data_IF_336691001543
#
_entry.id   IF_336691001543
#
_cell.length_a   1.000
_cell.length_b   1.000
_cell.length_c   1.000
_cell.angle_alpha   90.00
_cell.angle_beta   90.00
_cell.angle_gamma   90.00
#
_symmetry.space_group_name_H-M   'P 1'
#
loop_
_entity.id
_entity.type
_entity.pdbx_description
1 polymer ?
#
# COMPACT_ATOMS: atom_id res chain seq x y z
N UNK A 1 -12.63 -0.81 5.76
CA UNK A 1 -12.37 1.16 5.17
C UNK A 1 -13.34 0.19 3.98
N UNK A 2 -13.54 1.26 3.03
CA UNK A 2 -14.30 1.50 1.71
C UNK A 2 -13.56 1.12 0.68
N UNK A 3 -12.38 2.26 0.39
CA UNK A 3 -11.67 1.77 -0.22
C UNK A 3 -9.73 2.12 0.89
N UNK A 4 -9.29 1.40 0.04
CA UNK A 4 -7.54 1.58 0.53
C UNK A 4 -6.70 1.99 -0.20
N UNK A 5 -6.24 3.72 -0.15
CA UNK A 5 -5.79 4.64 -0.60
C UNK A 5 -4.68 4.37 -0.33
N UNK A 6 -3.41 4.18 -1.39
CA UNK A 6 -1.97 3.99 -1.10
C UNK A 6 -1.38 5.43 -1.46
N UNK A 7 -0.43 5.59 -0.80
CA UNK A 7 0.09 6.98 -1.52
C UNK A 7 2.10 7.00 -1.01
N UNK A 8 2.53 7.26 -1.55
CA UNK A 8 4.41 7.34 -1.56
C UNK A 8 5.14 8.22 -2.26
N UNK A 9 6.33 8.31 -2.00
CA UNK A 9 7.04 9.54 -3.50
C UNK A 9 8.14 8.31 -3.48
N UNK A 10 9.20 8.79 -4.83
CA UNK A 10 9.75 8.33 -5.17
C UNK A 10 9.76 6.65 -5.34
N UNK A 11 10.54 5.90 -4.74
CA UNK A 11 10.59 4.16 -5.02
C UNK A 11 9.52 3.57 -3.86
N UNK A 12 9.02 4.38 -2.38
CA UNK A 12 8.09 4.10 -2.14
C UNK A 12 6.57 4.46 -2.78
N UNK A 13 6.82 5.28 -3.99
CA UNK A 13 5.31 5.38 -4.65
C UNK A 13 5.21 4.24 -5.73
N UNK A 14 6.55 3.26 -5.72
CA UNK A 14 6.42 1.96 -6.81
C UNK A 14 6.14 1.10 -5.68
N UNK A 15 6.98 0.88 -4.37
CA UNK A 15 5.91 -0.01 -3.58
C UNK A 15 4.36 0.09 -3.52
N UNK A 16 4.18 1.39 -3.01
CA UNK A 16 2.63 1.65 -3.18
C UNK A 16 2.00 1.07 -3.76
N UNK A 17 1.83 1.25 -5.48
CA UNK A 17 1.49 0.60 -6.41
C UNK A 17 1.77 -0.94 -6.83
N UNK A 18 2.84 -1.56 -6.11
CA UNK A 18 2.16 -2.64 -6.42
C UNK A 18 1.49 -3.15 -5.15
N UNK A 19 1.63 -2.81 -4.17
CA UNK A 19 0.91 -3.16 -2.56
C UNK A 19 -0.71 -3.02 -2.99
N UNK A 20 -1.01 -1.90 -3.54
CA UNK A 20 -2.77 -1.62 -4.29
C UNK A 20 -3.17 -2.51 -4.96
N UNK A 21 -2.89 -3.04 -6.16
CA UNK A 21 -2.41 -3.83 -7.01
C UNK A 21 -2.89 -5.16 -6.40
N UNK A 22 -1.87 -5.71 -4.96
CA UNK A 22 -2.29 -7.73 -4.95
C UNK A 22 -3.56 -7.39 -3.53
N UNK A 23 -3.58 -5.64 -3.12
CA UNK A 23 -5.11 -5.73 -2.57
C UNK A 23 -6.19 -5.76 -3.07
N UNK A 24 -6.11 -5.15 -4.41
CA UNK A 24 -7.20 -5.46 -5.46
C UNK A 24 -7.17 -7.52 -6.30
N UNK A 25 -6.29 -7.80 -5.85
CA UNK A 25 -5.88 -9.20 -6.50
C UNK A 25 -6.96 -9.90 -5.07
N UNK A 26 -7.14 -9.50 -4.18
CA UNK A 26 -7.70 -10.18 -3.87
C UNK A 26 -9.27 -9.81 -2.48
N UNK A 27 -9.52 -8.96 -3.97
CA UNK A 27 -11.08 -8.29 -3.94
C UNK A 27 -11.23 -7.10 -2.55
N UNK A 28 -10.30 -6.81 -2.14
CA UNK A 28 -9.47 -5.63 -1.47
C UNK A 28 -9.60 -3.65 -2.53
N UNK A 29 -11.26 -3.41 -2.53
CA UNK A 29 -10.36 -2.34 -3.27
C UNK A 29 -9.49 -1.38 -2.94
N UNK A 30 -8.65 -1.20 -3.85
CA UNK A 30 -7.56 -0.32 -3.15
C UNK A 30 -6.26 0.83 -4.72
N UNK A 31 -6.30 1.73 -4.72
CA UNK A 31 -5.34 1.91 -5.83
C UNK A 31 -4.52 3.21 -5.42
N UNK A 32 -3.21 3.18 -5.64
CA UNK A 32 -2.53 4.17 -5.27
C UNK A 32 -2.70 5.50 -6.63
N UNK A 33 -2.74 6.65 -5.59
CA UNK A 33 -2.63 7.81 -5.87
C UNK A 33 -1.07 8.84 -5.87
N UNK A 34 -1.55 9.20 -7.44
CA UNK A 34 0.30 9.55 -7.56
C UNK A 34 0.18 11.11 -6.94
N UNK A 35 1.64 11.60 -6.23
CA UNK A 35 1.61 12.55 -5.21
C UNK A 35 1.32 13.95 -6.30
N UNK A 36 1.93 13.62 -7.60
CA UNK A 36 1.51 14.53 -8.84
C UNK A 36 0.06 15.09 -8.68
N UNK A 37 -0.69 14.26 -8.64
CA UNK A 37 -1.91 14.62 -9.05
C UNK A 37 -2.70 14.47 -7.64
N UNK A 38 -2.30 14.53 -6.41
CA UNK A 38 -2.78 14.59 -5.24
C UNK A 38 -3.27 15.58 -5.29
N UNK A 39 -2.33 16.75 -4.83
CA UNK A 39 -1.97 18.28 -4.55
C UNK A 39 -3.24 18.81 -5.03
N UNK A 40 -3.37 18.71 -6.73
CA UNK A 40 -3.91 19.26 -7.45
C UNK A 40 -5.47 18.58 -7.85
N UNK A 41 -6.01 18.38 -6.59
CA UNK A 41 -7.37 18.10 -6.98
C UNK A 41 -7.90 16.47 -6.68
N UNK A 42 -6.79 15.63 -6.71
CA UNK A 42 -6.81 14.40 -6.74
C UNK A 42 -7.25 13.84 -5.34
N UNK A 43 -7.43 14.73 -4.32
CA UNK A 43 -7.52 14.27 -3.04
C UNK A 43 -9.29 14.30 -3.16
N UNK A 44 -9.98 14.93 -4.15
CA UNK A 44 -11.21 14.69 -4.13
C UNK A 44 -12.01 13.08 -4.09
N UNK A 45 -11.06 12.09 -4.63
CA UNK A 45 -11.39 10.44 -4.50
C UNK A 45 -11.53 10.40 -3.21
N UNK A 46 -10.96 11.05 -2.03
CA UNK A 46 -10.86 10.53 -0.77
C UNK A 46 -12.02 10.88 -0.09
N UNK A 47 -12.35 9.80 0.78
CA UNK A 47 -13.68 10.04 1.42
C UNK A 47 -13.63 8.97 2.93
N UNK A 48 -14.72 10.00 3.98
CA UNK A 48 -14.51 9.61 5.29
C UNK A 48 -14.19 8.20 6.31
N UNK A 49 -14.64 6.91 5.17
CA UNK A 49 -14.70 5.83 5.52
C UNK A 49 -13.23 4.84 4.51
N UNK A 50 -12.18 5.78 4.49
CA UNK A 50 -11.11 5.35 2.94
C UNK A 50 -10.18 4.86 4.07
N UNK A 51 -9.24 4.19 4.26
CA UNK A 51 -8.11 3.81 4.93
C UNK A 51 -6.81 4.57 3.94
N UNK A 52 -6.04 5.27 4.25
CA UNK A 52 -4.84 6.01 3.12
C UNK A 52 -3.73 5.02 4.25
N UNK A 53 -2.77 4.22 2.95
CA UNK A 53 -1.77 4.30 3.47
C UNK A 53 -0.30 4.69 3.14
N UNK A 54 0.08 5.70 3.78
CA UNK A 54 1.37 6.28 3.14
C UNK A 54 2.38 6.08 3.70
N UNK A 55 3.44 5.46 2.53
CA UNK A 55 4.77 5.30 2.56
C UNK A 55 5.64 6.13 2.61
N UNK A 56 6.61 6.23 4.08
CA UNK A 56 7.95 7.18 3.75
C UNK A 56 8.84 6.53 4.74
N UNK A 57 10.01 6.16 4.48
CA UNK A 57 10.78 5.66 5.13
C UNK A 57 11.08 6.56 6.67
N UNK A 58 11.87 7.70 6.27
CA UNK A 58 11.95 8.46 7.11
C UNK A 58 10.84 9.53 7.51
N UNK A 59 9.30 9.33 7.33
CA UNK A 59 8.53 9.89 7.59
C UNK A 59 8.54 11.38 7.51
N UNK A 60 9.29 11.87 6.84
CA UNK A 60 9.50 13.35 6.13
C UNK A 60 9.33 13.76 4.57
N UNK A 61 8.80 12.87 3.95
CA UNK A 61 8.45 13.46 2.56
C UNK A 61 7.15 14.09 2.12
N UNK A 62 8.14 15.49 1.99
CA UNK A 62 7.28 16.80 1.13
C UNK A 62 5.39 16.49 1.10
N UNK A 63 5.43 15.62 -0.13
CA UNK A 63 4.69 15.09 -1.00
C UNK A 63 3.61 14.93 -0.05
N UNK A 64 4.35 13.75 1.09
CA UNK A 64 2.77 13.57 2.41
C UNK A 64 2.92 13.66 2.80
N UNK A 65 3.52 15.11 3.86
CA UNK A 65 3.29 15.69 4.97
C UNK A 65 2.13 16.84 4.19
N UNK A 66 2.08 17.05 2.86
CA UNK A 66 1.25 18.10 2.41
C UNK A 66 -0.27 17.98 2.15
N UNK A 67 -0.65 16.19 2.27
CA UNK A 67 -1.73 15.61 2.02
C UNK A 67 -2.24 15.22 3.42
N UNK A 68 -1.73 15.36 4.61
CA UNK A 68 -2.03 14.99 5.59
C UNK A 68 -3.32 15.99 6.45
N UNK A 69 -3.06 17.10 6.62
CA UNK A 69 -4.45 17.76 6.74
C UNK A 69 -5.97 17.55 6.13
N UNK A 70 -5.96 17.57 4.59
CA UNK A 70 -6.86 16.81 4.30
C UNK A 70 -7.39 15.47 4.13
N UNK A 71 -6.58 14.55 4.76
CA UNK A 71 -6.87 13.15 4.91
C UNK A 71 -7.60 12.98 6.56
N UNK A 72 -7.26 14.43 7.33
CA UNK A 72 -7.82 15.10 8.40
C UNK A 72 -9.13 15.05 8.52
N UNK A 73 -9.21 15.98 7.77
CA UNK A 73 -10.63 16.97 7.19
C UNK A 73 -11.16 16.12 6.30
N UNK A 74 -11.06 15.17 5.81
CA UNK A 74 -11.90 14.25 5.12
C UNK A 74 -12.58 13.24 6.22
N UNK A 75 -12.00 12.69 7.26
CA UNK A 75 -11.90 12.24 8.72
C UNK A 75 -11.47 10.13 7.67
N UNK A 76 -10.89 10.37 7.27
CA UNK A 76 -10.14 9.14 6.33
C UNK A 76 -9.02 9.03 7.69
N UNK A 77 -9.12 6.92 7.76
CA UNK A 77 -7.92 7.17 8.80
C UNK A 77 -6.60 6.92 7.84
N UNK A 78 -5.79 6.87 9.04
CA UNK A 78 -4.09 6.97 8.04
C UNK A 78 -3.40 6.06 8.92
N UNK A 79 -2.95 4.88 7.82
CA UNK A 79 -1.64 3.86 8.43
C UNK A 79 -0.26 4.53 7.95
N UNK A 80 0.65 4.73 8.68
CA UNK A 80 2.02 5.47 8.82
C UNK A 80 2.47 4.26 8.59
N UNK A 81 3.52 4.44 7.81
CA UNK A 81 4.80 3.24 7.34
C UNK A 81 5.62 4.19 6.86
N UNK A 82 6.71 3.87 8.72
CA UNK A 82 7.91 4.88 8.18
C UNK A 82 9.20 3.89 9.33
N UNK A 83 10.46 4.09 9.24
CA UNK A 83 10.81 3.38 10.57
C UNK A 83 10.99 4.46 11.52
N UNK A 84 11.06 5.77 11.36
CA UNK A 84 11.04 6.81 12.82
C UNK A 84 9.61 7.40 13.34
N UNK A 85 9.50 6.48 14.24
CA UNK A 85 8.13 7.12 15.40
C UNK A 85 8.06 8.39 15.41
N UNK A 86 9.00 9.41 15.87
CA UNK A 86 9.34 10.31 16.34
C UNK A 86 8.69 11.53 14.70
N UNK A 87 8.81 10.54 13.75
CA UNK A 87 8.24 11.57 12.48
C UNK A 87 6.84 12.40 12.39
N UNK A 88 6.69 13.12 11.68
CA UNK A 88 5.29 13.60 11.64
C UNK A 88 4.63 12.54 10.86
N UNK A 89 4.99 11.85 10.10
CA UNK A 89 4.17 11.16 9.02
C UNK A 89 3.73 9.98 10.12
N UNK A 90 4.45 9.68 11.38
CA UNK A 90 4.05 8.85 12.52
C UNK A 90 3.11 9.65 13.43
N UNK A 91 3.40 11.08 13.79
CA UNK A 91 2.79 11.56 14.70
C UNK A 91 1.40 11.79 14.01
N UNK A 92 0.83 11.56 12.71
CA UNK A 92 -0.15 12.13 12.39
C UNK A 92 -0.93 10.27 12.08
N UNK A 93 -0.38 9.46 11.91
CA UNK A 93 -1.01 8.44 11.71
C UNK A 93 -2.46 8.09 13.29
N UNK A 94 -2.71 7.69 12.32
CA UNK A 94 -3.97 6.32 13.45
C UNK A 94 -3.57 5.47 13.97
N UNK A 95 -2.50 4.46 13.30
CA UNK A 95 -1.98 3.58 13.03
C UNK A 95 -0.07 3.71 12.39
N UNK A 96 0.45 2.98 13.73
CA UNK A 96 2.18 3.25 13.05
C UNK A 96 2.20 1.97 12.73
N UNK A 97 2.67 1.55 11.27
CA UNK A 97 3.20 0.24 11.00
C UNK A 97 4.72 0.59 11.52
N UNK A 98 5.46 0.48 11.95
CA UNK A 98 7.52 0.70 12.04
C UNK A 98 7.87 -0.31 11.73
N UNK A 99 8.43 -0.08 10.09
CA UNK A 99 9.51 -0.69 9.66
C UNK A 99 10.68 -0.46 9.77
N UNK A 100 11.87 -1.16 10.34
CA UNK A 100 13.01 -0.71 10.49
C UNK A 100 13.41 -1.19 9.48
N UNK A 101 14.80 -0.72 8.63
CA UNK A 101 16.11 -1.54 8.39
C UNK A 101 17.18 -1.34 8.77
N UNK A 102 17.60 -1.78 9.41
CA UNK A 102 19.60 -1.33 9.21
C UNK A 102 20.25 -0.76 8.52
N UNK A 103 20.16 -1.50 7.08
CA UNK A 103 21.19 -1.26 6.18
C UNK A 103 20.82 -1.55 4.90
N UNK A 104 20.83 -0.68 3.46
CA UNK A 104 20.47 -0.81 2.12
C UNK A 104 21.49 -1.45 1.88
N UNK A 105 21.15 -2.96 1.07
CA UNK A 105 22.43 -3.79 0.25
C UNK A 105 23.62 -2.88 -0.54
N UNK A 106 22.83 -2.24 -0.97
CA UNK A 106 24.26 -1.38 -1.91
C UNK A 106 25.43 -0.21 -0.85
N UNK A 107 26.49 -0.28 -1.50
CA UNK A 107 27.81 -0.16 -1.14
C UNK A 107 27.31 1.39 -0.27
N UNK A 108 26.48 2.35 -0.95
CA UNK A 108 26.69 3.69 -0.17
C UNK A 108 25.61 3.74 0.77
N UNK A 109 25.13 2.37 1.32
CA UNK A 109 23.62 2.87 1.99
C UNK A 109 22.82 3.72 1.58
N UNK A 110 22.58 4.09 0.34
CA UNK A 110 21.40 5.22 -0.10
C UNK A 110 20.39 4.69 -1.16
N UNK A 111 20.71 3.22 -2.02
CA UNK A 111 19.84 3.68 -2.71
C UNK A 111 18.69 1.87 -1.96
N UNK A 112 16.98 2.26 -2.37
CA UNK A 112 16.55 1.75 -1.82
C UNK A 112 16.12 0.43 -2.11
N UNK A 113 16.73 -0.85 -1.57
CA UNK A 113 16.88 -2.01 -2.28
C UNK A 113 16.20 -2.80 -0.60
N UNK A 114 16.97 -3.24 -0.19
CA UNK A 114 16.80 -3.41 1.36
C UNK A 114 15.06 -3.03 1.69
N UNK A 115 14.63 -1.76 2.14
CA UNK A 115 13.87 -1.60 2.72
C UNK A 115 12.70 -1.50 1.66
N UNK A 116 13.03 -1.68 0.15
CA UNK A 116 11.39 -1.73 -0.49
C UNK A 116 11.24 -3.32 -0.41
N UNK A 117 12.16 -4.05 -0.46
CA UNK A 117 11.83 -5.10 -0.46
C UNK A 117 11.12 -6.00 1.06
N UNK A 118 11.89 -5.38 2.17
CA UNK A 118 11.02 -5.97 3.39
C UNK A 118 9.76 -5.17 3.34
N UNK A 119 9.38 -4.30 2.74
CA UNK A 119 8.18 -3.44 3.11
C UNK A 119 7.13 -4.20 2.18
N UNK A 120 7.57 -4.96 0.93
CA UNK A 120 6.90 -5.49 -0.15
C UNK A 120 6.69 -7.18 0.86
N UNK A 121 7.08 -7.70 1.59
CA UNK A 121 7.15 -8.38 2.38
C UNK A 121 6.34 -8.58 3.21
N UNK A 122 6.43 -7.43 3.88
CA UNK A 122 5.25 -7.73 5.61
C UNK A 122 4.07 -7.17 4.99
N UNK A 123 3.74 -6.79 3.64
CA UNK A 123 2.15 -6.15 2.95
C UNK A 123 1.81 -7.60 2.19
N UNK A 124 2.78 -8.47 1.75
CA UNK A 124 2.35 -9.47 1.38
C UNK A 124 1.76 -10.52 2.40
N UNK A 125 2.42 -10.57 3.48
CA UNK A 125 2.40 -11.09 4.30
C UNK A 125 0.98 -10.55 5.25
N UNK A 126 0.63 -9.36 4.93
CA UNK A 126 -0.70 -8.52 5.53
C UNK A 126 -1.75 -9.44 4.47
N UNK A 127 -1.44 -9.20 3.30
CA UNK A 127 -2.51 -9.60 2.28
C UNK A 127 -3.44 -11.24 2.65
N UNK A 128 -1.60 -12.12 2.81
CA UNK A 128 -2.17 -13.29 2.70
C UNK A 128 -2.72 -13.59 3.65
N UNK A 129 -2.19 -12.80 5.11
CA UNK A 129 -3.41 -13.35 6.31
C UNK A 129 -4.96 -12.90 6.32
N UNK A 130 -5.28 -11.52 5.49
CA UNK A 130 -6.20 -11.34 4.62
C UNK A 130 -7.29 -12.20 4.38
N UNK A 131 -6.46 -12.58 3.30
CA UNK A 131 -7.06 -14.14 2.45
C UNK A 131 -7.54 -15.39 2.85
N UNK A 132 -6.96 -15.43 4.29
CA UNK A 132 -6.92 -16.77 5.22
C UNK A 132 -8.57 -16.18 6.22
N UNK A 133 -8.47 -14.72 6.46
CA UNK A 133 -9.47 -14.45 7.41
C UNK A 133 -10.84 -14.28 6.72
N UNK A 134 -10.44 -13.83 5.76
CA UNK A 134 -11.81 -13.94 4.56
C UNK A 134 -12.36 -15.00 3.65
N UNK A 135 -11.56 -16.05 4.22
CA UNK A 135 -11.96 -16.88 3.59
C UNK A 135 -11.65 -17.30 2.14
N UNK A 136 -10.60 -16.47 1.35
CA UNK A 136 -10.72 -16.08 0.00
C UNK A 136 -10.68 -16.83 -1.13
N UNK A 137 -11.58 -17.36 -2.15
CA UNK A 137 -11.41 -18.12 -2.86
C UNK A 137 -11.09 -18.37 -4.13
N UNK A 138 -10.49 -19.21 -4.41
CA UNK A 138 -10.08 -19.49 -6.22
C UNK A 138 -11.35 -18.88 -7.15
N UNK A 139 -12.63 -19.48 -6.89
CA UNK A 139 -13.46 -18.37 -7.96
C UNK A 139 -13.38 -17.07 -7.30
N UNK A 140 -12.99 -16.66 -7.06
CA UNK A 140 -13.15 -14.84 -6.63
C UNK A 140 -12.22 -14.32 -7.50
N UNK A 141 -10.78 -15.25 -7.21
CA UNK A 141 -9.45 -15.05 -7.70
C UNK A 141 -9.57 -14.73 -9.35
N UNK A 142 -10.73 -15.66 -10.03
CA UNK A 142 -10.72 -16.43 -11.49
C UNK A 142 -11.21 -15.14 -12.17
N UNK A 143 -12.32 -14.38 -11.37
CA UNK A 143 -13.02 -13.28 -11.82
C UNK A 143 -12.30 -12.18 -12.14
N UNK A 144 -11.32 -11.78 -11.21
CA UNK A 144 -10.37 -10.52 -11.55
C UNK A 144 -9.30 -11.16 -12.48
N UNK A 145 -8.68 -12.04 -12.95
CA UNK A 145 -7.65 -12.57 -13.56
C UNK A 145 -7.97 -13.60 -14.72
N UNK A 146 -8.95 -12.58 -15.63
CA UNK A 146 -9.86 -13.26 -16.90
C UNK A 146 -8.45 -14.24 -17.77
N UNK A 147 -7.38 -13.43 -17.87
CA UNK A 147 -6.12 -13.78 -19.22
C UNK A 147 -5.03 -13.92 -18.82
N UNK A 148 -4.13 -13.99 -19.85
CA UNK A 148 -2.77 -14.44 -19.34
C UNK A 148 -2.47 -16.02 -18.85
N UNK A 149 -1.62 -16.50 -18.26
CA UNK A 149 -1.11 -17.81 -17.85
C UNK A 149 -1.58 -18.03 -16.64
N UNK A 150 -2.03 -17.29 -15.31
CA UNK A 150 -2.53 -17.42 -14.78
C UNK A 150 -4.46 -17.25 -14.61
N UNK A 151 -4.97 -16.79 -15.55
CA UNK A 151 -5.94 -16.96 -16.30
C UNK A 151 -6.60 -18.63 -16.53
N UNK A 152 -5.16 -19.07 -17.64
CA UNK A 152 -5.69 -20.12 -18.26
C UNK A 152 -5.52 -21.23 -17.14
N UNK A 153 -4.69 -20.79 -16.16
CA UNK A 153 -4.45 -21.81 -14.74
C UNK A 153 -5.70 -21.82 -14.19
N UNK A 154 -6.51 -20.98 -14.48
CA UNK A 154 -7.44 -20.83 -13.10
C UNK A 154 -8.89 -21.45 -14.04
N UNK A 155 -9.00 -21.72 -15.25
CA UNK A 155 -9.76 -22.09 -15.91
C UNK A 155 -9.70 -23.93 -16.28
N UNK A 156 -8.63 -24.14 -16.23
CA UNK A 156 -8.72 -25.66 -15.76
C UNK A 156 -9.12 -26.43 -14.72
N UNK A 157 -10.41 -26.85 -14.93
CA UNK A 157 -10.57 -27.66 -14.17
C UNK A 157 -9.41 -28.78 -13.69
N UNK A 158 -9.32 -28.83 -12.36
CA UNK A 158 -8.67 -30.35 -12.11
C UNK A 158 -9.42 -31.58 -12.55
N UNK A 159 -8.31 -31.82 -14.02
CA UNK A 159 -8.71 -33.26 -14.86
C UNK A 159 -8.42 -34.34 -13.69
N UNK A 160 -8.47 -34.46 -12.09
CA UNK A 160 -7.99 -35.66 -11.42
C UNK A 160 -9.34 -36.06 -10.08
#
# INVERSE_FOLDING_TARGET
>A
PDIYVLQGAGSSSIQARKIAHNFSCIEVPSFFLSTEVTVHGGLGVLQKNDLVIALSRGGKSREILEILPAIKEKGAKLISVTENEKSELAKAGDILLKIKIDREADPLNMLATSSTAVILAVFDAIIILMMYQENYKKEQFAVIHPGGAVGERLKKKNNK
#
